data_IF_044452635868
#
_entry.id   IF_044452635868
#
_cell.length_a   1.000
_cell.length_b   1.000
_cell.length_c   1.000
_cell.angle_alpha   90.00
_cell.angle_beta   90.00
_cell.angle_gamma   90.00
#
_symmetry.space_group_name_H-M   'P 1'
#
loop_
_entity.id
_entity.type
_entity.pdbx_description
1 polymer ?
#
# COMPACT_ATOMS: atom_id res chain seq x y z
N UNK A 1 -5.92 1.71 12.64
CA UNK A 1 -6.13 0.64 11.63
C UNK A 1 -6.54 1.76 10.41
N UNK A 2 -5.89 2.57 9.53
CA UNK A 2 -6.04 2.97 8.32
C UNK A 2 -7.17 2.03 7.17
N UNK A 3 -8.00 2.26 6.51
CA UNK A 3 -8.64 1.56 5.67
C UNK A 3 -8.60 2.22 4.33
N UNK A 4 -8.24 2.12 2.90
CA UNK A 4 -8.55 2.81 1.85
C UNK A 4 -9.08 2.02 0.98
N UNK A 5 -10.53 2.41 0.44
CA UNK A 5 -11.34 2.00 -0.57
C UNK A 5 -10.84 2.22 -1.60
N UNK A 6 -9.57 2.17 -2.63
CA UNK A 6 -9.52 2.67 -3.53
C UNK A 6 -10.34 2.64 -4.65
N UNK A 7 -10.56 3.97 -5.34
CA UNK A 7 -11.56 3.84 -6.50
C UNK A 7 -12.85 4.23 -6.04
N UNK A 8 -13.08 4.06 -4.85
CA UNK A 8 -14.83 4.21 -4.20
C UNK A 8 -14.91 6.04 -4.11
N UNK A 9 -15.99 5.85 -4.82
CA UNK A 9 -17.02 7.69 -4.63
C UNK A 9 -17.89 7.44 -4.20
N UNK A 10 -18.47 8.24 -3.80
CA UNK A 10 -19.95 8.31 -3.51
C UNK A 10 -21.09 7.30 -4.14
N UNK A 11 -21.26 7.17 -5.27
CA UNK A 11 -21.88 6.36 -5.84
C UNK A 11 -21.47 4.51 -5.85
N UNK A 12 -20.27 4.33 -5.02
CA UNK A 12 -20.24 3.04 -5.07
C UNK A 12 -20.60 3.07 -3.58
N UNK A 13 -20.73 3.74 -2.40
CA UNK A 13 -20.79 4.02 -1.23
C UNK A 13 -22.30 4.03 -1.30
N UNK A 14 -23.02 4.61 -1.87
CA UNK A 14 -24.63 4.80 -1.99
C UNK A 14 -25.43 3.70 -2.21
N UNK A 15 -24.82 3.06 -3.74
CA UNK A 15 -24.99 1.68 -4.12
C UNK A 15 -24.92 0.69 -3.06
N UNK A 16 -23.42 0.46 -2.27
CA UNK A 16 -23.28 -0.29 -1.13
C UNK A 16 -24.34 0.10 -0.14
N UNK A 17 -24.49 0.91 0.29
CA UNK A 17 -26.02 1.26 1.49
C UNK A 17 -27.21 0.93 1.12
N UNK A 18 -27.33 1.20 -0.29
CA UNK A 18 -29.19 0.41 -0.12
C UNK A 18 -28.81 -0.80 -0.79
N UNK A 19 -28.05 -2.12 -1.08
CA UNK A 19 -28.04 -3.30 -1.16
C UNK A 19 -27.63 -4.34 0.18
N UNK A 20 -27.20 -3.71 0.72
CA UNK A 20 -26.76 -4.38 2.46
C UNK A 20 -27.00 -3.48 3.75
N UNK A 21 -27.80 -4.19 4.02
CA UNK A 21 -28.61 -3.97 5.52
C UNK A 21 -27.53 -3.63 6.75
N UNK A 22 -26.25 -4.39 6.67
CA UNK A 22 -25.00 -3.92 7.34
C UNK A 22 -23.99 -3.37 6.92
N UNK A 23 -24.17 -1.84 6.22
CA UNK A 23 -23.11 -1.32 5.68
C UNK A 23 -22.49 -0.85 6.93
N UNK A 24 -21.38 -1.17 6.56
CA UNK A 24 -20.28 -0.94 8.46
C UNK A 24 -19.88 0.60 8.62
N UNK A 25 -20.11 1.13 7.18
CA UNK A 25 -19.41 2.59 7.15
C UNK A 25 -20.29 3.76 7.46
N UNK A 26 -22.04 3.59 7.98
CA UNK A 26 -22.95 4.48 8.70
C UNK A 26 -22.82 4.00 10.13
N UNK A 27 -21.66 3.48 10.72
CA UNK A 27 -21.72 3.45 11.85
C UNK A 27 -20.60 4.07 12.69
N UNK A 28 -19.77 5.13 11.44
CA UNK A 28 -18.77 5.73 11.95
C UNK A 28 -19.36 7.05 12.33
N UNK A 29 -19.33 7.80 13.94
CA UNK A 29 -19.34 9.22 14.14
C UNK A 29 -19.01 9.51 13.59
N UNK A 30 -18.39 10.18 12.81
CA UNK A 30 -17.30 11.35 12.00
C UNK A 30 -17.33 11.06 10.70
N UNK A 31 -17.62 11.79 9.79
CA UNK A 31 -17.49 12.09 8.63
C UNK A 31 -17.25 13.36 8.24
N UNK A 32 -15.83 13.19 7.29
CA UNK A 32 -15.00 14.45 6.52
C UNK A 32 -15.31 14.53 5.06
N UNK A 33 -14.34 15.92 4.68
CA UNK A 33 -14.56 15.33 3.36
C UNK A 33 -13.01 16.01 3.21
N UNK A 34 -12.33 15.39 2.07
CA UNK A 34 -11.06 15.63 1.58
C UNK A 34 -10.43 16.16 0.22
N UNK A 35 -9.82 17.15 0.23
CA UNK A 35 -9.12 17.43 -1.59
C UNK A 35 -8.27 16.41 -2.03
N UNK A 36 -8.28 15.57 -2.87
CA UNK A 36 -7.80 14.66 -3.19
C UNK A 36 -6.79 15.28 -4.33
N UNK A 37 -6.57 16.14 -5.47
CA UNK A 37 -6.24 16.25 -6.39
C UNK A 37 -4.56 16.20 -6.31
N UNK A 38 -3.67 16.15 -7.11
CA UNK A 38 -2.31 15.87 -6.74
C UNK A 38 -1.85 17.80 -7.06
N UNK A 39 -0.46 18.13 -6.43
CA UNK A 39 0.27 18.56 -6.68
C UNK A 39 0.96 18.83 -8.26
N UNK A 40 0.43 18.88 -8.97
CA UNK A 40 0.62 19.27 -10.73
C UNK A 40 -0.14 19.92 -11.21
N UNK A 41 0.09 21.14 -11.40
CA UNK A 41 -0.44 22.29 -12.21
C UNK A 41 -1.80 22.14 -13.10
N UNK A 42 -1.12 20.92 -13.83
CA UNK A 42 -1.97 20.90 -15.32
C UNK A 42 -3.27 19.68 -14.89
N UNK A 43 -2.99 18.91 -13.80
CA UNK A 43 -3.73 17.94 -13.81
C UNK A 43 -4.45 18.05 -12.50
N UNK A 44 -5.97 17.69 -12.79
CA UNK A 44 -7.11 17.73 -11.72
C UNK A 44 -7.18 16.89 -10.90
N UNK A 45 -7.00 15.74 -11.46
CA UNK A 45 -7.65 14.22 -11.25
C UNK A 45 -6.09 13.28 -10.96
N UNK A 46 -6.73 12.93 -9.43
CA UNK A 46 -4.99 12.38 -8.50
C UNK A 46 -5.14 10.73 -9.37
N UNK A 47 -4.09 10.22 -9.33
CA UNK A 47 -4.20 8.95 -9.28
C UNK A 47 -3.80 8.31 -7.81
N UNK A 48 -3.52 6.88 -7.49
CA UNK A 48 -3.60 6.11 -6.55
C UNK A 48 -1.77 6.73 -5.79
N UNK A 49 -1.22 7.10 -6.73
CA UNK A 49 0.42 7.12 -5.96
C UNK A 49 0.11 8.25 -5.22
N UNK A 50 0.08 9.32 -6.34
CA UNK A 50 -0.12 10.87 -5.33
C UNK A 50 -0.97 11.02 -4.63
N UNK A 51 -1.62 10.54 -4.20
CA UNK A 51 -2.98 10.61 -3.43
C UNK A 51 -2.81 9.44 -2.22
N UNK A 52 -2.17 7.96 -2.40
CA UNK A 52 -1.19 7.40 -1.19
C UNK A 52 0.00 7.86 -0.39
N UNK A 53 0.78 8.88 -1.79
CA UNK A 53 1.56 9.59 -0.76
C UNK A 53 0.92 10.41 0.15
N UNK A 54 -0.02 11.28 -0.21
CA UNK A 54 -0.17 12.44 0.58
C UNK A 54 -0.78 11.88 1.64
N UNK A 55 -1.17 10.88 1.77
CA UNK A 55 -1.62 10.03 3.23
C UNK A 55 -0.74 9.52 3.72
N UNK A 56 0.09 9.24 3.06
CA UNK A 56 1.27 8.26 3.56
C UNK A 56 2.35 9.28 4.54
N UNK A 57 2.39 9.95 3.83
CA UNK A 57 3.53 11.61 4.24
C UNK A 57 2.97 12.77 5.11
N UNK A 58 1.51 13.18 4.53
CA UNK A 58 0.66 14.13 4.67
C UNK A 58 1.03 15.32 3.67
N UNK A 59 2.22 15.04 2.76
CA UNK A 59 2.67 15.96 1.23
C UNK A 59 1.86 15.47 -0.25
N UNK A 60 1.86 16.79 -0.45
CA UNK A 60 1.28 16.14 -2.00
C UNK A 60 1.96 15.95 -3.16
N UNK A 61 1.95 15.33 -3.88
CA UNK A 61 2.98 15.28 -4.99
C UNK A 61 2.36 14.99 -6.22
N UNK A 62 3.26 14.94 -7.26
CA UNK A 62 2.74 14.50 -9.07
C UNK A 62 2.30 13.12 -9.12
N UNK A 63 1.40 13.05 -10.18
CA UNK A 63 0.65 12.03 -10.22
C UNK A 63 1.92 10.73 -10.70
N UNK A 64 1.80 9.60 -10.27
CA UNK A 64 2.89 8.81 -10.82
C UNK A 64 4.05 8.97 -9.45
N UNK A 65 4.28 9.57 -8.29
CA UNK A 65 5.33 9.24 -7.54
C UNK A 65 4.81 8.57 -6.31
N UNK A 66 5.76 8.00 -5.97
CA UNK A 66 5.70 7.29 -4.62
C UNK A 66 6.70 7.92 -3.69
N UNK A 67 6.57 8.74 -2.73
CA UNK A 67 6.50 9.35 -1.53
C UNK A 67 7.72 9.51 -1.42
N UNK A 68 7.78 10.56 -2.86
CA UNK A 68 8.92 11.63 -3.00
C UNK A 68 7.97 12.96 -3.58
N UNK A 69 8.97 13.95 -3.20
CA UNK A 69 8.75 15.42 -3.11
C UNK A 69 8.90 15.47 -5.27
N UNK A 70 8.34 16.58 -5.54
CA UNK A 70 8.55 17.14 -7.18
C UNK A 70 10.53 17.25 -7.41
N UNK A 71 10.78 17.38 -6.45
CA UNK A 71 12.58 16.52 -6.60
C UNK A 71 13.32 15.53 -6.43
N UNK A 72 12.26 14.29 -6.09
CA UNK A 72 12.49 12.92 -6.20
C UNK A 72 13.29 12.93 -4.91
N UNK A 73 13.44 13.14 -4.02
CA UNK A 73 13.84 13.56 -2.71
C UNK A 73 12.91 12.48 -1.68
N UNK A 74 12.73 11.62 -0.73
CA UNK A 74 12.17 10.50 -0.36
C UNK A 74 11.34 11.43 0.67
N UNK A 75 10.13 11.07 0.81
CA UNK A 75 9.44 12.46 1.74
C UNK A 75 9.19 10.85 3.20
N UNK A 76 9.50 11.05 4.27
CA UNK A 76 9.19 10.12 5.66
C UNK A 76 7.79 9.83 5.69
N UNK A 77 7.57 8.42 5.56
CA UNK A 77 5.67 7.79 5.86
C UNK A 77 5.81 7.65 7.26
N UNK A 78 4.28 7.38 7.33
CA UNK A 78 3.67 7.26 8.77
C UNK A 78 4.16 6.12 9.02
N UNK A 79 4.87 5.05 8.31
CA UNK A 79 4.90 3.71 9.13
C UNK A 79 6.05 3.55 9.44
N UNK A 80 7.05 4.87 8.61
CA UNK A 80 8.50 4.74 9.01
C UNK A 80 8.76 5.35 10.41
N UNK A 81 7.94 6.53 10.59
CA UNK A 81 7.53 7.28 11.57
C UNK A 81 7.19 6.25 12.93
N UNK A 82 6.34 5.45 12.99
CA UNK A 82 5.61 4.42 13.72
C UNK A 82 7.03 3.67 14.15
N UNK A 83 7.81 3.14 13.19
CA UNK A 83 8.77 1.98 13.23
C UNK A 83 10.26 3.04 14.34
N UNK A 84 10.08 3.90 14.04
CA UNK A 84 10.87 4.82 15.07
C UNK A 84 10.34 4.42 16.44
N UNK A 85 9.38 4.91 16.58
CA UNK A 85 8.40 4.41 17.65
C UNK A 85 8.07 3.04 17.92
N UNK A 86 9.14 2.42 17.77
CA UNK A 86 8.80 1.01 17.74
C UNK A 86 7.37 0.09 17.97
N UNK A 87 6.64 0.51 17.01
CA UNK A 87 5.28 0.25 16.53
C UNK A 87 5.46 -1.27 15.51
N UNK A 88 4.78 -2.01 15.50
CA UNK A 88 4.52 -2.76 14.39
C UNK A 88 3.56 -2.16 13.88
N UNK A 89 4.20 -2.30 12.09
CA UNK A 89 3.41 -1.90 10.85
C UNK A 89 3.60 -2.92 9.81
N UNK A 90 2.08 -3.15 8.86
CA UNK A 90 2.03 -3.61 7.96
C UNK A 90 1.24 -3.26 6.97
N UNK A 91 0.97 -4.00 6.04
CA UNK A 91 0.16 -3.47 4.92
C UNK A 91 -0.85 -4.74 4.20
N UNK A 92 -1.65 -4.70 4.20
CA UNK A 92 -2.76 -5.31 3.96
C UNK A 92 -3.34 -5.28 3.08
N UNK A 93 -3.05 -5.93 1.70
CA UNK A 93 -4.27 -5.57 0.11
C UNK A 93 -4.66 -6.63 -0.92
N UNK A 94 -5.88 -6.43 -1.11
CA UNK A 94 -6.13 -7.18 -2.65
C UNK A 94 -5.43 -6.78 -3.87
N UNK A 95 -5.23 -5.85 -4.04
CA UNK A 95 -3.89 -5.70 -5.41
C UNK A 95 -2.59 -6.44 -5.13
N UNK A 96 -1.63 -5.97 -5.88
CA UNK A 96 -0.67 -6.57 -6.06
C UNK A 96 0.46 -5.52 -5.07
N UNK A 97 1.07 -6.34 -3.83
CA UNK A 97 1.97 -5.64 -2.68
C UNK A 97 2.80 -4.23 -3.30
N UNK A 98 3.06 -3.84 -4.48
CA UNK A 98 4.05 -3.15 -5.28
C UNK A 98 3.16 -2.29 -6.29
N UNK A 99 1.94 -2.21 -5.96
CA UNK A 99 0.86 -1.27 -6.54
C UNK A 99 1.36 -0.21 -5.62
N UNK A 100 0.39 1.11 -6.49
CA UNK A 100 0.64 2.52 -5.91
C UNK A 100 0.79 2.69 -4.10
N UNK A 101 -0.93 2.10 -3.90
CA UNK A 101 -1.28 2.95 -2.69
C UNK A 101 -0.54 1.79 -1.35
N UNK A 102 -0.35 0.57 -1.39
CA UNK A 102 0.71 -0.02 -0.13
C UNK A 102 2.59 0.48 -0.63
N UNK A 103 2.87 0.86 -1.94
CA UNK A 103 4.04 1.05 -2.08
C UNK A 103 4.47 2.54 -1.45
N UNK A 104 3.24 3.77 -1.59
CA UNK A 104 3.54 4.93 -1.14
C UNK A 104 3.54 4.60 0.73
N UNK A 105 3.50 4.06 1.50
CA UNK A 105 3.53 3.77 2.61
C UNK A 105 5.10 2.79 2.95
N UNK A 106 6.01 2.64 2.04
CA UNK A 106 7.11 1.67 2.29
C UNK A 106 8.47 2.36 1.49
N UNK A 107 7.99 2.51 -0.22
CA UNK A 107 8.69 2.87 -1.10
C UNK A 107 8.90 4.07 -1.28
N UNK A 108 10.00 3.99 -1.77
CA UNK A 108 10.07 6.11 -2.26
C UNK A 108 10.81 5.58 -4.19
N UNK A 109 9.93 6.46 -4.92
CA UNK A 109 10.48 6.57 -6.56
C UNK A 109 9.68 7.02 -6.78
N UNK A 110 10.25 7.67 -7.97
CA UNK A 110 9.50 8.89 -8.94
C UNK A 110 8.35 8.19 -9.88
N UNK A 111 8.32 7.05 -10.08
CA UNK A 111 7.25 6.44 -11.09
C UNK A 111 6.87 5.30 -10.23
N UNK A 112 5.33 4.92 -9.63
CA UNK A 112 4.71 3.66 -9.47
C UNK A 112 4.79 2.80 -10.65
N UNK A 113 4.86 2.71 -12.02
CA UNK A 113 5.73 1.73 -12.96
C UNK A 113 6.85 1.28 -12.50
N UNK A 114 7.82 1.87 -11.85
CA UNK A 114 8.48 0.39 -11.30
C UNK A 114 8.56 -0.43 -10.14
N UNK A 115 7.92 -1.34 -10.64
CA UNK A 115 7.32 -2.13 -9.30
C UNK A 115 8.52 -3.46 -9.22
N UNK A 116 9.38 -3.73 -10.16
CA UNK A 116 10.48 -4.27 -9.55
C UNK A 116 11.43 -3.66 -8.37
N UNK A 117 11.87 -2.65 -8.89
CA UNK A 117 12.33 -1.52 -7.52
C UNK A 117 11.62 -1.32 -6.60
N UNK A 118 10.15 -1.21 -6.56
CA UNK A 118 9.54 -0.95 -5.60
C UNK A 118 9.74 -2.15 -4.93
N UNK A 119 9.53 -3.65 -5.38
CA UNK A 119 9.44 -4.97 -4.48
C UNK A 119 11.00 -4.90 -3.77
N UNK A 120 12.04 -4.73 -4.44
CA UNK A 120 13.29 -4.23 -3.84
C UNK A 120 13.52 -3.63 -2.63
N UNK A 121 12.94 -2.71 -2.29
CA UNK A 121 12.85 -1.65 -1.54
C UNK A 121 11.89 -2.26 -0.44
N UNK A 122 10.27 -2.45 -0.48
CA UNK A 122 9.85 -3.87 0.28
C UNK A 122 10.77 -4.31 1.15
N UNK A 123 11.49 -5.45 0.24
CA UNK A 123 12.58 -6.31 0.83
C UNK A 123 13.32 -5.70 1.54
N UNK A 124 14.12 -4.96 1.48
CA UNK A 124 14.56 -4.09 2.23
C UNK A 124 14.06 -3.32 3.46
N UNK A 125 12.98 -2.96 3.50
CA UNK A 125 12.17 -2.19 4.67
C UNK A 125 12.26 -2.39 6.12
N UNK A 126 11.78 -1.90 6.99
CA UNK A 126 11.44 -2.19 8.01
C UNK A 126 9.84 -2.70 8.96
N UNK A 127 8.96 -3.28 7.32
CA UNK A 127 7.91 -3.04 7.67
C UNK A 127 7.80 -4.70 8.43
N UNK A 128 6.81 -4.91 9.26
CA UNK A 128 6.63 -6.00 9.67
C UNK A 128 6.04 -7.02 8.81
N UNK A 129 4.57 -6.36 8.45
CA UNK A 129 4.17 -7.66 7.76
C UNK A 129 3.28 -6.81 6.01
N UNK A 130 3.58 -7.62 5.05
CA UNK A 130 3.10 -7.06 4.12
C UNK A 130 2.70 -8.28 3.45
N UNK A 131 1.48 -8.29 3.00
CA UNK A 131 0.56 -9.06 2.24
C UNK A 131 -0.18 -8.71 1.48
N UNK A 132 -0.58 -9.73 0.28
CA UNK A 132 -1.43 -8.88 -1.17
C UNK A 132 -0.97 -10.39 -2.58
N UNK A 133 -0.99 -9.54 -3.24
CA UNK A 133 -0.41 -10.45 -4.34
C UNK A 133 0.43 -9.87 -5.53
N UNK A 134 1.00 -9.93 -6.20
CA UNK A 134 2.45 -9.73 -7.12
C UNK A 134 3.37 -10.02 -6.84
N UNK A 135 3.50 -11.67 -6.51
CA UNK A 135 4.24 -12.42 -6.90
C UNK A 135 5.32 -12.38 -7.61
N UNK A 136 4.77 -12.17 -9.47
CA UNK A 136 5.66 -11.82 -10.70
C UNK A 136 6.85 -10.83 -10.58
N UNK A 137 6.76 -9.71 -9.27
CA UNK A 137 7.63 -8.82 -9.21
C UNK A 137 8.99 -9.38 -7.87
N UNK A 138 8.37 -10.63 -7.15
CA UNK A 138 9.33 -11.07 -6.47
C UNK A 138 10.20 -12.24 -6.81
N UNK A 139 11.08 -11.63 -7.57
CA UNK A 139 12.45 -12.47 -8.11
C UNK A 139 13.14 -13.20 -7.45
N UNK A 140 14.14 -13.96 -7.80
CA UNK A 140 14.43 -14.32 -6.59
C UNK A 140 15.85 -13.80 -6.12
N UNK A 141 15.94 -13.18 -6.69
CA UNK A 141 17.23 -11.67 -6.24
C UNK A 141 16.56 -10.94 -4.82
N UNK A 142 15.10 -10.65 -5.52
CA UNK A 142 14.43 -9.71 -4.66
C UNK A 142 14.10 -10.55 -3.27
N UNK A 143 13.94 -12.00 -3.52
CA UNK A 143 13.45 -12.86 -2.00
C UNK A 143 15.06 -12.73 -1.01
N UNK A 144 15.96 -12.71 -2.41
CA UNK A 144 17.62 -13.07 -1.23
C UNK A 144 17.79 -12.04 -0.85
N UNK A 145 17.47 -11.06 -1.47
CA UNK A 145 17.24 -9.52 -0.29
C UNK A 145 16.50 -9.47 1.26
N UNK A 146 15.19 -10.01 0.49
CA UNK A 146 14.30 -10.28 1.88
C UNK A 146 14.98 -11.15 2.93
N UNK A 147 15.54 -12.07 2.70
CA UNK A 147 16.33 -12.95 3.62
C UNK A 147 17.51 -12.69 4.49
N UNK A 148 18.27 -11.70 3.57
CA UNK A 148 19.22 -10.78 4.38
C UNK A 148 18.82 -9.48 5.14
N UNK A 149 17.47 -9.61 4.94
CA UNK A 149 16.90 -8.60 5.92
C UNK A 149 16.03 -8.87 6.92
N UNK A 150 16.42 -10.20 7.38
CA UNK A 150 15.55 -11.19 8.43
C UNK A 150 14.17 -11.13 7.74
N UNK A 151 13.62 -11.12 6.58
CA UNK A 151 12.02 -11.36 6.28
C UNK A 151 12.06 -13.09 5.70
N UNK A 152 10.50 -13.27 5.64
CA UNK A 152 10.15 -14.56 4.95
C UNK A 152 9.18 -14.14 4.52
N UNK A 153 9.63 -15.07 3.12
CA UNK A 153 8.31 -15.36 2.23
C UNK A 153 7.26 -16.50 2.09
N UNK A 154 5.87 -15.90 2.62
CA UNK A 154 4.93 -17.45 2.45
C UNK A 154 4.53 -17.11 1.06
N UNK A 155 3.29 -18.13 1.11
CA UNK A 155 2.55 -18.13 -0.47
C UNK A 155 1.49 -18.67 0.05
N UNK A 156 1.09 -18.78 1.16
CA UNK A 156 -0.17 -20.08 1.45
C UNK A 156 -0.44 -19.08 3.25
N UNK A 157 -1.72 -18.96 3.65
CA UNK A 157 -2.01 -17.98 4.89
C UNK A 157 -1.57 -19.10 5.89
N UNK A 158 -2.37 -20.23 5.69
CA UNK A 158 -1.73 -21.74 6.81
C UNK A 158 -0.06 -22.14 6.92
N UNK A 159 0.74 -21.59 6.25
CA UNK A 159 1.72 -21.61 6.06
C UNK A 159 2.75 -21.37 7.18
N UNK A 160 3.52 -22.32 7.50
CA UNK A 160 4.40 -22.23 9.16
C UNK A 160 5.87 -20.85 8.84
N UNK A 161 4.96 -20.15 9.77
CA UNK A 161 6.15 -18.67 9.69
C UNK A 161 7.02 -18.49 11.27
N UNK A 162 8.28 -18.01 10.96
CA UNK A 162 8.89 -17.55 12.02
C UNK A 162 8.80 -16.67 12.67
N UNK A 163 7.72 -16.15 14.36
CA UNK A 163 7.70 -15.35 14.70
C UNK A 163 8.76 -14.10 14.77
N UNK A 164 9.83 -14.56 14.51
CA UNK A 164 10.95 -13.26 15.02
C UNK A 164 11.30 -13.01 13.80
N UNK A 165 10.77 -13.21 12.25
CA UNK A 165 10.86 -12.54 11.35
C UNK A 165 9.86 -11.89 10.10
N UNK A 166 10.17 -10.55 9.82
CA UNK A 166 9.14 -9.88 9.03
C UNK A 166 8.47 -10.91 8.11
N UNK A 167 7.21 -10.52 7.88
CA UNK A 167 6.76 -11.58 7.33
C UNK A 167 6.10 -10.98 5.57
N UNK A 168 6.49 -11.86 4.59
CA UNK A 168 6.22 -10.82 3.10
C UNK A 168 4.92 -12.48 2.15
N UNK A 169 3.50 -12.32 2.91
CA UNK A 169 2.36 -12.74 2.28
C UNK A 169 2.17 -12.63 1.04
N UNK A 170 2.52 -13.20 -0.49
CA UNK A 170 2.29 -13.34 -1.71
C UNK A 170 1.31 -14.50 -2.20
N UNK A 171 -0.31 -14.16 -1.93
CA UNK A 171 -1.17 -15.01 -2.35
C UNK A 171 -1.46 -15.17 -3.95
N UNK A 172 -0.95 -14.52 -4.61
CA UNK A 172 -1.52 -14.49 -5.84
C UNK A 172 -0.21 -13.84 -7.19
N UNK A 173 -0.38 -14.34 -8.27
CA UNK A 173 0.92 -14.08 -9.12
C UNK A 173 0.45 -12.58 -9.58
N UNK A 174 -0.86 -12.10 -9.70
CA UNK A 174 -1.56 -10.95 -9.85
C UNK A 174 -1.52 -9.86 -8.73
N UNK A 175 -2.80 -9.56 -8.64
CA UNK A 175 -3.61 -9.12 -7.58
C UNK A 175 -4.25 -10.39 -7.04
N UNK A 176 -4.86 -10.27 -6.14
CA UNK A 176 -5.88 -11.48 -5.21
C UNK A 176 -7.09 -11.55 -5.94
N UNK A 177 -8.04 -12.64 -6.18
CA UNK A 177 -8.80 -12.94 -7.44
C UNK A 177 -10.33 -12.40 -6.67
N UNK A 178 -11.14 -11.27 -7.41
CA UNK A 178 -12.43 -10.91 -6.41
C UNK A 178 -12.90 -11.56 -6.03
N UNK A 179 -13.63 -12.03 -4.42
CA UNK A 179 -14.41 -12.08 -4.11
C UNK A 179 -15.65 -12.16 -4.64
N UNK A 180 -16.21 -12.93 -5.05
CA UNK A 180 -18.08 -12.44 -5.60
C UNK A 180 -18.50 -14.11 -5.43
N UNK A 181 -19.57 -13.61 -4.18
CA UNK A 181 -20.78 -14.82 -3.75
C UNK A 181 -21.81 -14.29 -4.66
#
# INVERSE_FOLDING_TARGET
IFIIADGTGVGQYTLSYYSNENFSPSRFDHVGLVVTHPDDGLKKVTDSASSGTAMATGVKTYNGAISVDENGNAIETVLEIAKEFNYSVGVVVTSAVTHATPASFIAHIDSRKKEGEIARQMARSNTDLIFGGGEKYWTDDVIDILNQHNGQLIRDIDAFYDPGKRLVGLFDHNALNPHIE
#
